data_IF_755848388150
#
_entry.id   IF_755848388150
#
_cell.length_a   1.000
_cell.length_b   1.000
_cell.length_c   1.000
_cell.angle_alpha   90.00
_cell.angle_beta   90.00
_cell.angle_gamma   90.00
#
_symmetry.space_group_name_H-M   'P 1'
#
loop_
_entity.id
_entity.type
_entity.pdbx_description
1 polymer ?
#
# COMPACT_ATOMS: atom_id res chain seq x y z
N UNK A 1 -21.30 2.11 23.19
CA UNK A 1 -20.90 1.05 22.35
C UNK A 1 -21.80 1.42 21.18
N UNK A 2 -21.38 1.34 19.81
CA UNK A 2 -21.76 1.76 18.66
C UNK A 2 -22.72 0.76 18.35
N UNK A 3 -23.79 0.40 17.93
CA UNK A 3 -24.82 -0.28 16.88
C UNK A 3 -24.38 -0.37 16.08
N UNK A 4 -23.68 -1.48 14.89
CA UNK A 4 -23.28 -1.38 13.49
C UNK A 4 -25.48 -1.39 12.83
N UNK A 5 -26.09 -0.58 12.68
CA UNK A 5 -26.96 -0.39 12.44
C UNK A 5 -27.46 -1.42 10.83
N UNK A 6 -27.92 -2.20 11.01
CA UNK A 6 -28.30 -3.26 9.81
C UNK A 6 -28.63 -2.51 8.20
N UNK A 7 -27.85 -1.94 7.55
CA UNK A 7 -27.75 -1.56 6.59
C UNK A 7 -28.65 -2.47 5.55
N UNK A 8 -30.04 -2.32 5.67
CA UNK A 8 -30.94 -2.89 4.42
C UNK A 8 -29.93 -2.89 2.88
N UNK A 9 -29.75 -4.70 2.85
CA UNK A 9 -29.23 -4.95 1.34
C UNK A 9 -28.23 -5.06 1.50
N UNK A 10 -26.99 -4.82 2.73
CA UNK A 10 -25.42 -5.29 2.79
C UNK A 10 -24.82 -6.84 2.47
N UNK A 11 -23.86 -6.90 1.70
CA UNK A 11 -23.56 -8.58 1.52
C UNK A 11 -23.08 -9.18 3.12
N UNK A 12 -23.30 -10.33 3.68
CA UNK A 12 -23.13 -11.11 5.19
C UNK A 12 -21.92 -10.62 5.29
N UNK A 13 -20.76 -10.92 4.21
CA UNK A 13 -19.23 -10.67 4.20
C UNK A 13 -18.90 -9.06 4.21
N UNK A 14 -19.60 -8.28 3.65
CA UNK A 14 -19.16 -7.02 4.57
C UNK A 14 -19.52 -6.69 5.67
N UNK A 15 -20.51 -7.18 5.95
CA UNK A 15 -20.66 -6.83 7.78
C UNK A 15 -20.18 -7.66 8.69
N UNK A 16 -19.70 -8.79 8.44
CA UNK A 16 -18.57 -9.43 8.98
C UNK A 16 -17.52 -8.96 8.87
N UNK A 17 -17.10 -8.60 8.02
CA UNK A 17 -15.36 -7.65 7.55
C UNK A 17 -16.07 -6.29 8.61
N UNK A 18 -17.08 -5.61 8.07
CA UNK A 18 -16.82 -4.18 9.17
C UNK A 18 -17.28 -4.91 10.57
N UNK A 19 -17.36 -5.60 11.25
CA UNK A 19 -17.52 -6.15 12.98
C UNK A 19 -16.74 -6.76 12.93
N UNK A 20 -15.55 -7.33 12.14
CA UNK A 20 -14.00 -7.19 12.74
C UNK A 20 -13.31 -6.15 13.01
N UNK A 21 -13.56 -5.21 12.02
CA UNK A 21 -12.91 -3.83 11.69
C UNK A 21 -13.34 -3.34 12.76
N UNK A 22 -13.99 -3.29 13.57
CA UNK A 22 -14.78 -2.29 14.77
C UNK A 22 -14.28 -3.34 15.56
N UNK A 23 -14.26 -4.58 16.43
CA UNK A 23 -14.13 -5.21 17.44
C UNK A 23 -12.07 -5.57 17.40
N UNK A 24 -11.65 -5.61 16.09
CA UNK A 24 -10.77 -6.28 15.90
C UNK A 24 -9.44 -5.07 14.82
N UNK A 25 -9.58 -4.00 15.55
CA UNK A 25 -9.15 -3.19 14.25
C UNK A 25 -7.83 -3.32 13.86
N UNK A 26 -6.74 -3.20 14.56
CA UNK A 26 -5.54 -4.20 14.33
C UNK A 26 -5.43 -5.04 13.22
N UNK A 27 -5.68 -6.18 13.84
CA UNK A 27 -5.64 -7.96 13.31
C UNK A 27 -6.28 -7.42 11.73
N UNK A 28 -7.82 -7.10 11.72
CA UNK A 28 -8.37 -7.00 10.75
C UNK A 28 -7.35 -5.94 9.09
N UNK A 29 -7.31 -4.85 9.65
CA UNK A 29 -5.99 -3.97 8.56
C UNK A 29 -5.23 -4.50 8.27
N UNK A 30 -4.27 -5.21 9.52
CA UNK A 30 -2.87 -6.01 9.31
C UNK A 30 -3.81 -7.08 8.39
N UNK A 31 -4.27 -7.62 7.98
CA UNK A 31 -5.00 -8.89 7.27
C UNK A 31 -5.43 -8.51 6.21
N UNK A 32 -5.59 -7.53 5.87
CA UNK A 32 -6.32 -6.70 4.94
C UNK A 32 -5.27 -6.10 3.87
N UNK A 33 -4.66 -4.83 4.69
CA UNK A 33 -3.38 -4.26 3.95
C UNK A 33 -2.12 -5.52 3.72
N UNK A 34 -2.50 -6.81 3.63
CA UNK A 34 -0.92 -8.01 3.92
C UNK A 34 -1.80 -8.39 2.54
N UNK A 35 -2.72 -9.02 2.75
CA UNK A 35 -3.39 -9.20 1.25
C UNK A 35 -3.34 -8.54 0.21
N UNK A 36 -3.54 -7.05 -0.05
CA UNK A 36 -3.81 -6.53 -0.97
C UNK A 36 -2.57 -5.93 -1.18
N UNK A 37 -1.14 -5.69 -0.63
CA UNK A 37 -0.14 -5.81 -0.98
C UNK A 37 0.84 -7.40 -1.72
N UNK A 38 0.10 -8.62 -1.39
CA UNK A 38 0.71 -9.22 -2.06
C UNK A 38 -0.06 -9.24 -3.55
N UNK A 39 -1.50 -9.01 -3.36
CA UNK A 39 -2.23 -8.99 -4.77
C UNK A 39 -1.37 -7.50 -5.71
N UNK A 40 -1.00 -6.96 -5.25
CA UNK A 40 -0.33 -5.53 -5.64
C UNK A 40 0.52 -5.72 -6.42
N UNK A 41 1.39 -6.84 -5.61
CA UNK A 41 2.74 -7.64 -6.61
C UNK A 41 2.59 -8.01 -7.50
N UNK A 42 1.76 -9.08 -6.93
CA UNK A 42 0.87 -10.34 -8.38
C UNK A 42 0.08 -9.46 -9.45
N UNK A 43 -0.31 -8.40 -9.17
CA UNK A 43 -1.00 -8.10 -10.46
C UNK A 43 -0.14 -7.20 -11.49
N UNK A 44 0.87 -6.14 -10.64
CA UNK A 44 1.78 -5.46 -10.96
C UNK A 44 2.58 -6.14 -12.02
N UNK A 45 3.05 -7.28 -11.46
CA UNK A 45 3.81 -8.01 -12.10
C UNK A 45 3.43 -8.21 -13.62
N UNK A 46 2.39 -9.09 -13.56
CA UNK A 46 1.21 -9.84 -14.53
C UNK A 46 0.82 -8.65 -15.79
N UNK A 47 0.88 -7.38 -15.24
CA UNK A 47 0.03 -6.25 -15.89
C UNK A 47 1.49 -5.05 -16.48
N UNK A 48 2.92 -5.79 -16.17
CA UNK A 48 4.07 -5.13 -16.38
C UNK A 48 4.32 -6.02 -17.99
N UNK A 49 3.87 -7.43 -17.95
CA UNK A 49 4.46 -8.04 -18.75
C UNK A 49 6.15 -8.37 -18.17
N UNK A 50 6.30 -8.44 -17.19
CA UNK A 50 7.43 -9.17 -16.42
C UNK A 50 7.76 -10.33 -16.60
N UNK A 51 8.77 -10.79 -17.14
CA UNK A 51 8.83 -12.46 -17.45
C UNK A 51 8.69 -13.08 -16.37
N UNK A 52 8.15 -14.31 -16.19
CA UNK A 52 8.42 -15.51 -15.21
C UNK A 52 9.57 -15.91 -15.06
N UNK A 53 10.59 -15.85 -13.79
CA UNK A 53 11.61 -15.98 -14.37
C UNK A 53 11.71 -17.55 -13.00
N UNK A 54 11.23 -18.61 -13.41
CA UNK A 54 11.43 -20.15 -12.71
C UNK A 54 12.21 -20.83 -13.31
N UNK A 55 13.10 -21.58 -12.63
CA UNK A 55 13.98 -22.58 -13.07
C UNK A 55 13.03 -23.89 -14.03
N UNK A 56 13.79 -24.32 -15.02
CA UNK A 56 13.63 -25.52 -15.36
C UNK A 56 13.12 -26.86 -14.27
N UNK A 57 13.70 -26.82 -13.27
CA UNK A 57 13.81 -28.28 -12.56
C UNK A 57 13.04 -27.96 -11.51
N UNK A 58 12.46 -26.82 -11.35
CA UNK A 58 11.35 -26.33 -9.96
C UNK A 58 10.29 -27.35 -10.39
N UNK A 59 9.16 -27.75 -9.32
CA UNK A 59 8.15 -28.56 -8.69
C UNK A 59 7.22 -28.43 -9.59
N UNK A 60 6.20 -28.93 -10.15
CA UNK A 60 4.88 -28.26 -10.70
C UNK A 60 4.23 -27.61 -10.35
N UNK A 61 4.27 -27.57 -8.95
CA UNK A 61 3.89 -26.31 -8.17
C UNK A 61 4.02 -24.91 -8.27
N UNK A 62 5.51 -25.36 -7.97
CA UNK A 62 6.40 -23.40 -8.09
C UNK A 62 6.57 -23.02 -9.08
N UNK A 63 6.28 -23.76 -10.46
CA UNK A 63 6.49 -23.30 -11.96
C UNK A 63 4.78 -23.01 -11.76
N UNK A 64 3.76 -23.50 -11.40
CA UNK A 64 2.51 -22.96 -11.68
C UNK A 64 2.04 -21.68 -10.66
N UNK A 65 2.60 -21.54 -9.64
CA UNK A 65 3.31 -19.90 -8.86
C UNK A 65 3.93 -19.52 -9.41
N UNK A 66 4.64 -19.69 -9.94
CA UNK A 66 5.86 -18.56 -10.41
C UNK A 66 5.10 -18.24 -11.92
N UNK A 67 4.67 -18.81 -12.52
CA UNK A 67 3.85 -18.60 -13.70
C UNK A 67 2.96 -17.01 -13.35
N UNK A 68 2.51 -17.19 -12.70
CA UNK A 68 0.74 -16.67 -12.30
C UNK A 68 1.98 -15.34 -11.41
N UNK A 69 3.23 -15.34 -11.39
CA UNK A 69 3.73 -14.35 -10.21
C UNK A 69 3.67 -14.26 -9.01
N UNK A 70 3.30 -15.81 -8.19
CA UNK A 70 3.34 -15.68 -6.95
C UNK A 70 4.91 -16.00 -6.61
N UNK A 71 5.58 -14.84 -6.06
CA UNK A 71 7.32 -15.40 -5.82
C UNK A 71 7.65 -14.76 -4.57
N UNK A 72 8.46 -15.30 -3.95
CA UNK A 72 8.82 -14.73 -2.71
C UNK A 72 8.89 -12.94 -2.32
N UNK A 73 8.65 -11.94 -3.27
CA UNK A 73 9.20 -11.02 -3.30
C UNK A 73 7.21 -10.55 -3.05
N UNK A 74 6.06 -11.49 -3.72
CA UNK A 74 4.95 -11.37 -3.21
C UNK A 74 4.62 -11.72 -1.98
N UNK A 75 5.19 -12.49 -1.11
CA UNK A 75 5.08 -12.76 0.18
C UNK A 75 6.01 -12.06 0.93
N UNK A 76 6.86 -11.49 0.61
CA UNK A 76 7.56 -10.18 1.53
C UNK A 76 6.56 -8.91 1.47
N UNK A 77 5.91 -8.78 0.23
CA UNK A 77 5.03 -7.39 -0.13
C UNK A 77 3.72 -7.73 1.24
N UNK A 78 3.31 -9.34 1.08
CA UNK A 78 2.26 -9.19 2.09
C UNK A 78 2.77 -9.27 3.51
N UNK A 79 4.26 -9.73 3.66
CA UNK A 79 4.83 -9.69 5.51
C UNK A 79 5.15 -7.84 5.74
N UNK A 80 5.27 -6.98 4.44
CA UNK A 80 5.10 -5.39 4.83
C UNK A 80 3.81 -4.89 4.89
N UNK A 81 2.93 -5.52 4.50
CA UNK A 81 1.60 -5.08 4.67
C UNK A 81 1.04 -5.30 5.95
N UNK A 82 1.61 -6.85 6.37
CA UNK A 82 1.00 -7.42 7.80
C UNK A 82 1.34 -6.82 8.93
N UNK A 83 3.11 -6.22 8.67
CA UNK A 83 3.74 -6.79 10.13
C UNK A 83 4.13 -5.07 10.05
N UNK A 84 4.47 -4.46 9.29
CA UNK A 84 4.91 -3.14 9.17
C UNK A 84 3.94 -2.11 8.64
N UNK A 85 3.42 -2.17 7.46
CA UNK A 85 2.37 -0.82 6.81
C UNK A 85 1.44 -0.98 7.98
N UNK A 86 0.54 -1.87 8.05
CA UNK A 86 -0.75 -1.52 8.87
C UNK A 86 -0.40 -1.42 10.44
N UNK A 87 0.28 -2.19 10.83
CA UNK A 87 0.71 -1.47 12.40
C UNK A 87 0.89 -0.07 12.68
N UNK A 88 1.78 0.21 11.77
CA UNK A 88 2.47 1.62 11.80
C UNK A 88 1.52 2.53 11.34
N UNK A 89 0.20 2.65 10.53
CA UNK A 89 -0.66 2.97 9.61
C UNK A 89 -1.21 3.27 11.11
N UNK A 90 -1.98 1.96 11.70
CA UNK A 90 -2.76 2.21 12.92
C UNK A 90 -2.59 3.16 13.99
N UNK A 91 -1.15 3.14 14.17
CA UNK A 91 -0.85 3.73 15.86
C UNK A 91 -0.43 5.19 15.31
N UNK A 92 -0.07 5.75 14.35
CA UNK A 92 -0.03 7.10 13.92
C UNK A 92 -0.97 7.44 13.65
N UNK A 93 -2.02 6.93 13.15
CA UNK A 93 -2.95 7.97 13.00
C UNK A 93 -3.90 7.89 14.06
N UNK A 94 -3.64 6.79 15.00
CA UNK A 94 -4.66 6.34 16.42
C UNK A 94 -3.96 7.92 17.18
N UNK A 95 -2.73 7.82 17.08
CA UNK A 95 -2.16 9.14 17.98
C UNK A 95 -2.20 10.26 17.50
N UNK A 96 -2.42 10.78 16.00
CA UNK A 96 -3.31 12.29 15.58
C UNK A 96 -4.38 11.95 15.96
N UNK A 97 -5.41 11.09 15.99
CA UNK A 97 -6.50 11.36 16.29
C UNK A 97 -6.86 11.97 17.89
N UNK A 98 -6.46 10.85 19.23
CA UNK A 98 -6.27 10.89 20.34
C UNK A 98 -6.13 12.35 20.67
N UNK A 99 -4.62 13.07 19.56
CA UNK A 99 -4.21 14.25 19.68
C UNK A 99 -5.11 15.74 19.68
N UNK A 100 -5.91 15.85 18.70
CA UNK A 100 -7.76 15.95 18.29
C UNK A 100 -8.74 15.92 18.83
N UNK A 101 -8.49 14.72 19.60
CA UNK A 101 -9.99 14.31 20.74
C UNK A 101 -10.69 15.43 20.82
N UNK A 102 -12.19 15.18 20.75
CA UNK A 102 -12.84 16.55 20.87
C UNK A 102 -12.51 17.39 20.39
N UNK A 103 -11.83 18.17 19.39
CA UNK A 103 -11.76 19.08 18.81
C UNK A 103 -12.40 19.19 17.21
N UNK A 104 -13.68 20.27 17.81
CA UNK A 104 -14.83 20.14 16.91
C UNK A 104 -14.68 21.83 15.61
N UNK A 105 -13.74 22.70 16.29
CA UNK A 105 -13.41 23.91 15.38
C UNK A 105 -12.63 23.71 13.84
N UNK A 106 -12.69 24.40 13.20
CA UNK A 106 -12.35 24.63 11.46
C UNK A 106 -11.11 24.63 11.54
N UNK A 107 -10.41 25.29 12.73
CA UNK A 107 -9.03 25.38 12.69
C UNK A 107 -8.21 24.65 13.44
N UNK A 108 -8.58 23.76 13.80
CA UNK A 108 -8.65 22.22 14.68
C UNK A 108 -8.73 20.93 13.53
N UNK A 109 -9.19 21.36 12.93
CA UNK A 109 -10.10 20.60 11.31
C UNK A 109 -8.88 20.61 10.69
N UNK A 110 -8.40 21.71 10.39
CA UNK A 110 -6.99 22.35 9.46
C UNK A 110 -6.12 21.81 9.63
N UNK A 111 -5.00 21.89 11.12
CA UNK A 111 -4.74 22.01 11.61
C UNK A 111 -4.27 20.06 12.14
N UNK A 112 -5.26 19.27 12.06
CA UNK A 112 -5.33 17.95 11.94
C UNK A 112 -4.55 17.46 10.44
N UNK A 113 -5.54 17.98 9.39
CA UNK A 113 -5.33 17.90 8.27
C UNK A 113 -3.60 17.47 7.90
N UNK A 114 -3.36 19.40 8.11
CA UNK A 114 -1.57 19.60 8.39
C UNK A 114 -1.05 18.46 8.91
N UNK A 115 -0.75 18.27 9.92
CA UNK A 115 -0.03 17.21 11.15
C UNK A 115 -0.43 16.20 10.22
N UNK A 116 -1.58 15.18 9.77
CA UNK A 116 -1.40 13.97 9.07
C UNK A 116 -0.36 14.22 7.50
N UNK A 117 -0.60 15.36 6.91
CA UNK A 117 0.76 15.38 5.77
C UNK A 117 1.84 15.72 6.17
N UNK A 118 2.10 16.28 7.02
CA UNK A 118 3.66 16.97 7.25
C UNK A 118 4.10 16.09 8.29
N UNK A 119 3.54 15.27 8.99
CA UNK A 119 4.26 14.39 10.33
C UNK A 119 3.91 13.05 9.95
N UNK A 120 2.70 12.77 9.52
CA UNK A 120 2.73 10.72 9.29
C UNK A 120 2.98 10.85 7.99
N UNK A 121 2.25 11.46 7.01
CA UNK A 121 2.74 10.82 5.42
C UNK A 121 4.09 10.65 5.32
N UNK A 122 5.10 11.35 5.76
CA UNK A 122 6.25 11.38 5.67
C UNK A 122 6.81 10.34 6.30
N UNK A 123 6.52 10.15 7.34
CA UNK A 123 6.95 8.61 8.56
C UNK A 123 6.81 7.57 7.46
N UNK A 124 5.10 7.30 7.09
CA UNK A 124 4.91 6.37 6.02
C UNK A 124 5.68 6.08 4.91
N UNK A 125 5.73 7.24 3.85
CA UNK A 125 6.49 7.67 2.79
C UNK A 125 8.31 6.59 3.53
N UNK A 126 8.55 7.42 4.02
CA UNK A 126 10.26 6.99 4.35
C UNK A 126 9.91 5.11 5.04
N UNK A 127 8.82 4.56 5.82
CA UNK A 127 8.93 3.35 6.06
C UNK A 127 8.70 2.38 4.69
N UNK A 128 8.11 2.54 3.81
CA UNK A 128 7.91 2.38 2.83
C UNK A 128 8.85 2.23 1.71
N UNK A 129 9.65 3.07 1.58
CA UNK A 129 10.44 3.34 0.75
C UNK A 129 11.98 2.17 1.22
N UNK A 130 12.21 2.23 2.60
CA UNK A 130 13.34 1.78 3.43
C UNK A 130 12.72 0.05 3.21
N UNK A 131 11.65 -0.46 3.65
CA UNK A 131 11.22 -1.53 3.36
C UNK A 131 10.86 -1.98 1.85
N UNK A 132 10.47 -1.34 0.78
CA UNK A 132 11.09 -1.59 -0.42
C UNK A 132 12.72 -1.81 -0.71
N UNK A 133 13.47 -0.75 -0.22
CA UNK A 133 14.78 -1.29 -0.45
C UNK A 133 15.08 -2.11 0.14
N UNK A 134 15.03 -2.79 1.45
CA UNK A 134 15.19 -4.17 1.78
C UNK A 134 14.28 -5.70 0.86
N UNK A 135 13.11 -5.20 0.82
CA UNK A 135 12.44 -6.23 -0.46
C UNK A 135 13.11 -6.32 -1.82
N UNK A 136 13.61 -5.36 -2.52
CA UNK A 136 14.56 -5.45 -3.60
C UNK A 136 15.62 -6.15 -2.93
N UNK A 137 16.01 -6.01 -2.16
CA UNK A 137 17.93 -7.00 -1.85
C UNK A 137 18.67 -6.06 -0.97
N UNK A 138 18.56 -4.87 -0.80
CA UNK A 138 19.58 -3.96 0.17
C UNK A 138 19.93 -4.65 1.18
N UNK A 139 21.21 -4.50 1.25
CA UNK A 139 22.07 -4.99 1.88
C UNK A 139 22.47 -4.33 3.34
N UNK A 140 22.90 -2.86 2.95
CA UNK A 140 23.39 -1.84 3.95
C UNK A 140 22.54 -0.83 4.46
N UNK A 141 22.83 0.15 5.34
CA UNK A 141 21.72 1.51 5.95
C UNK A 141 21.80 2.29 4.56
N UNK A 142 22.90 2.58 3.78
CA UNK A 142 23.42 3.55 3.02
C UNK A 142 22.44 3.66 1.46
N UNK A 143 22.29 2.32 1.18
CA UNK A 143 21.55 1.20 0.12
C UNK A 143 19.82 2.06 0.40
N UNK A 144 19.49 1.53 1.83
CA UNK A 144 18.13 1.85 2.19
C UNK A 144 18.04 3.54 1.97
N UNK A 145 18.98 4.32 2.55
CA UNK A 145 19.08 5.92 2.79
C UNK A 145 18.56 6.54 1.01
N UNK A 146 19.79 5.61 0.31
CA UNK A 146 19.74 5.91 -0.85
C UNK A 146 18.67 6.03 -1.51
N UNK A 147 17.75 4.83 -1.66
CA UNK A 147 16.52 4.52 -1.90
C UNK A 147 15.07 5.58 -1.56
N UNK A 148 15.76 5.79 -0.04
CA UNK A 148 14.34 6.81 0.64
C UNK A 148 14.45 8.44 -0.02
N UNK A 149 16.03 8.38 0.04
CA UNK A 149 16.50 10.27 -0.86
C UNK A 149 15.62 10.03 -2.17
N UNK A 150 16.09 8.88 -2.96
CA UNK A 150 15.35 9.23 -4.36
C UNK A 150 13.92 8.88 -4.55
N UNK A 151 13.28 8.26 -4.17
CA UNK A 151 11.87 8.27 -3.98
C UNK A 151 11.14 9.15 -3.36
N UNK A 152 11.74 9.79 -2.19
CA UNK A 152 10.71 9.91 -0.93
C UNK A 152 9.86 11.37 -1.75
N UNK A 153 10.40 12.26 -2.28
CA UNK A 153 9.29 13.21 -3.09
C UNK A 153 8.35 12.70 -4.11
N UNK A 154 8.72 12.03 -4.68
CA UNK A 154 8.12 11.57 -5.91
C UNK A 154 6.63 10.36 -5.47
N UNK A 155 7.61 9.82 -4.46
CA UNK A 155 5.76 8.93 -3.19
C UNK A 155 5.13 10.10 -2.53
N UNK A 156 5.53 11.17 -1.95
CA UNK A 156 4.82 11.97 -1.35
C UNK A 156 3.94 12.60 -1.80
N UNK A 157 4.40 13.58 -3.03
CA UNK A 157 3.45 14.56 -3.57
C UNK A 157 2.34 13.75 -4.47
N UNK A 158 2.52 12.78 -4.49
CA UNK A 158 1.16 11.78 -5.30
C UNK A 158 0.06 11.77 -3.99
N UNK A 159 0.94 11.64 -2.65
CA UNK A 159 0.30 11.46 -1.47
C UNK A 159 -0.35 12.65 -0.69
N UNK A 160 0.30 13.94 -1.44
CA UNK A 160 -0.57 14.82 -1.15
C UNK A 160 -1.51 15.63 -1.80
N UNK A 161 -1.90 14.84 -2.92
CA UNK A 161 -3.04 14.85 -4.13
C UNK A 161 -3.86 14.07 -3.96
N UNK A 162 -3.82 12.67 -3.62
CA UNK A 162 -4.49 11.82 -3.64
C UNK A 162 -5.48 11.64 -2.34
N UNK A 163 -4.55 12.00 -1.55
CA UNK A 163 -5.37 11.89 0.08
C UNK A 163 -6.64 12.90 0.06
N UNK A 164 -6.36 14.25 -0.37
CA UNK A 164 -7.38 15.74 -0.17
C UNK A 164 -8.70 15.09 -0.83
N UNK A 165 -8.17 14.58 -2.56
CA UNK A 165 -9.15 14.25 -3.47
C UNK A 165 -10.05 12.92 -3.25
N UNK A 166 -9.21 12.01 -2.40
CA UNK A 166 -9.83 10.41 -1.79
C UNK A 166 -10.72 11.15 -0.66
N UNK A 167 -10.82 12.05 0.38
CA UNK A 167 -11.13 12.59 1.30
C UNK A 167 -12.24 13.10 0.62
N UNK A 168 -12.44 13.78 0.42
CA UNK A 168 -13.57 14.38 -0.36
C UNK A 168 -14.58 13.79 -0.91
N UNK A 169 -13.97 12.80 -1.58
CA UNK A 169 -14.79 11.76 -2.53
C UNK A 169 -15.80 10.87 -1.11
N UNK A 170 -15.02 10.64 0.04
CA UNK A 170 -15.57 9.56 0.70
C UNK A 170 -16.59 10.89 1.49
N UNK A 171 -16.14 11.98 2.24
CA UNK A 171 -17.37 12.31 2.99
C UNK A 171 -17.93 13.07 1.97
N UNK A 172 -18.37 13.28 1.18
CA UNK A 172 -19.79 13.36 0.04
C UNK A 172 -20.23 12.29 -0.11
N UNK A 173 -19.73 10.67 -0.36
CA UNK A 173 -20.48 9.78 -0.99
C UNK A 173 -20.26 8.98 -0.28
N UNK A 174 -19.38 8.40 0.49
CA UNK A 174 -18.78 7.31 1.59
C UNK A 174 -19.61 7.27 2.64
N UNK A 175 -20.56 6.44 3.34
CA UNK A 175 -20.63 6.09 4.71
C UNK A 175 -19.11 5.87 5.98
N UNK A 176 -19.55 6.66 6.61
CA UNK A 176 -18.47 6.53 7.58
C UNK A 176 -17.51 5.14 7.68
N UNK A 177 -18.34 4.55 7.66
CA UNK A 177 -18.37 3.17 8.64
C UNK A 177 -17.48 2.14 7.01
N UNK A 178 -17.82 2.54 6.18
CA UNK A 178 -17.04 2.14 4.60
C UNK A 178 -15.91 2.63 4.30
N UNK A 179 -15.07 3.85 5.49
CA UNK A 179 -14.07 4.55 4.95
C UNK A 179 -12.85 3.88 4.98
N UNK A 180 -12.70 3.05 5.66
CA UNK A 180 -11.22 1.75 5.32
C UNK A 180 -11.60 0.95 4.14
N UNK A 181 -12.34 0.19 3.62
CA UNK A 181 -12.13 -0.30 2.73
C UNK A 181 -12.29 0.43 1.19
N UNK A 182 -12.92 1.47 1.19
CA UNK A 182 -12.63 2.58 -0.19
C UNK A 182 -11.75 3.09 0.19
N UNK A 183 -10.70 4.05 1.46
CA UNK A 183 -9.35 3.52 1.23
C UNK A 183 -8.27 2.72 0.77
N UNK A 184 -8.74 1.77 1.13
CA UNK A 184 -7.90 0.27 0.56
C UNK A 184 -8.07 0.06 -0.70
N UNK A 185 -9.16 0.28 -0.99
CA UNK A 185 -9.67 0.21 -2.46
C UNK A 185 -8.38 1.24 -3.41
N UNK A 186 -8.47 2.29 -2.73
CA UNK A 186 -7.83 3.33 -3.62
C UNK A 186 -6.02 3.30 -3.62
N UNK A 187 -5.63 2.87 -2.25
CA UNK A 187 -4.53 2.49 -2.44
C UNK A 187 -4.14 0.84 -3.12
N UNK A 188 -4.87 0.39 -3.07
CA UNK A 188 -4.81 -0.75 -3.99
C UNK A 188 -4.33 -0.56 -5.46
N UNK A 189 -5.80 0.15 -6.14
CA UNK A 189 -5.39 0.59 -7.34
C UNK A 189 -4.25 1.52 -7.41
N UNK A 190 -3.42 2.46 -6.70
CA UNK A 190 -2.66 3.19 -7.14
C UNK A 190 -1.21 2.43 -6.61
N UNK A 191 -1.23 1.21 -5.56
CA UNK A 191 -0.08 0.71 -5.49
C UNK A 191 0.02 0.06 -6.80
N UNK A 192 -1.19 -1.10 -7.29
CA UNK A 192 -0.94 -1.44 -8.49
C UNK A 192 -0.54 -1.14 -9.76
N UNK A 193 -0.56 -0.03 -9.62
CA UNK A 193 -0.43 0.90 -11.09
C UNK A 193 1.37 1.23 -10.73
N UNK A 194 1.59 1.51 -9.41
CA UNK A 194 2.63 2.07 -9.24
C UNK A 194 4.03 0.96 -9.41
N UNK A 195 4.00 -0.35 -9.09
CA UNK A 195 4.45 -1.41 -9.30
C UNK A 195 4.74 -2.01 -10.64
N UNK A 196 3.30 -1.78 -11.13
CA UNK A 196 3.06 -1.73 -12.70
C UNK A 196 4.19 -0.83 -13.55
N UNK A 197 3.83 0.52 -13.08
CA UNK A 197 4.54 1.30 -14.04
C UNK A 197 6.24 1.37 -13.54
N UNK A 198 6.82 1.10 -12.25
CA UNK A 198 8.36 0.93 -11.42
C UNK A 198 8.62 -0.11 -12.48
N UNK A 199 7.49 -1.68 -12.64
CA UNK A 199 8.30 -2.83 -13.57
C UNK A 199 8.55 -2.52 -14.91
N UNK A 200 7.61 -2.01 -15.64
CA UNK A 200 7.52 -1.27 -16.92
C UNK A 200 8.79 -0.27 -17.62
N UNK A 201 9.17 0.75 -16.64
CA UNK A 201 10.32 1.46 -16.40
C UNK A 201 11.93 0.95 -16.80
N UNK A 202 11.79 -0.43 -15.48
CA UNK A 202 13.17 -1.20 -15.62
C UNK A 202 13.02 -2.13 -16.81
N UNK A 203 11.93 -2.60 -17.71
CA UNK A 203 11.62 -3.51 -18.24
C UNK A 203 12.34 -2.98 -19.41
N UNK A 204 12.11 -1.44 -19.60
CA UNK A 204 12.25 -0.69 -21.09
C UNK A 204 14.36 -0.04 -20.99
N UNK A 205 14.34 0.18 -19.85
CA UNK A 205 15.61 0.39 -19.73
C UNK A 205 16.48 -0.24 -20.10
N UNK A 206 16.18 -1.83 -19.17
CA UNK A 206 17.11 -3.00 -20.13
C UNK A 206 17.00 -3.13 -21.71
N UNK A 207 16.32 -2.98 -22.25
CA UNK A 207 15.81 -3.47 -23.46
C UNK A 207 16.93 -2.35 -23.84
N UNK A 208 16.59 -1.19 -23.69
CA UNK A 208 17.88 0.11 -24.06
C UNK A 208 19.28 -0.49 -24.49
N UNK A 209 19.65 -0.69 -23.31
CA UNK A 209 20.65 -1.46 -22.86
C UNK A 209 21.25 -2.28 -23.53
N UNK A 210 20.59 -3.40 -23.52
CA UNK A 210 20.77 -4.55 -24.33
C UNK A 210 20.84 -4.03 -25.86
N UNK A 211 20.69 -3.09 -26.75
CA UNK A 211 20.11 -3.05 -27.97
C UNK A 211 21.17 -1.88 -28.26
N UNK A 212 22.17 -0.81 -27.40
CA UNK A 212 23.54 -0.65 -27.09
C UNK A 212 24.48 -1.13 -26.61
N UNK A 213 24.46 -1.99 -26.61
CA UNK A 213 25.33 -3.42 -26.32
C UNK A 213 26.09 -4.20 -27.78
N UNK A 214 24.40 -4.36 -28.12
CA UNK A 214 24.23 -5.17 -29.35
C UNK A 214 25.02 -4.37 -30.97
N UNK A 215 24.70 -3.15 -30.90
CA UNK A 215 25.48 -2.14 -31.76
C UNK A 215 26.89 -1.60 -31.08
N UNK A 216 27.65 -1.89 -29.93
CA UNK A 216 28.62 -2.09 -30.22
C UNK A 216 29.80 -2.93 -30.70
#
# INVERSE_FOLDING_TARGET
MSTLLPTKGAHPLLLKYLAQLALHPLRTKAITTGTLCFLQEVLGSNLSGTPANVSKDASPLVRALGSAHIDTKAVKMAIYGFLVSAPLSHFLIGILQKAFAGQTSTRAKIAQILASNLLIAPIQTSSYLASMAVINGATSLEEVIKTIKAGFFQVIRISWVVSPLSMTIAQKFVPVELWVPFFNAIQFVLGTYFNMRVKQLRLAALKKQKQEEERK
#
